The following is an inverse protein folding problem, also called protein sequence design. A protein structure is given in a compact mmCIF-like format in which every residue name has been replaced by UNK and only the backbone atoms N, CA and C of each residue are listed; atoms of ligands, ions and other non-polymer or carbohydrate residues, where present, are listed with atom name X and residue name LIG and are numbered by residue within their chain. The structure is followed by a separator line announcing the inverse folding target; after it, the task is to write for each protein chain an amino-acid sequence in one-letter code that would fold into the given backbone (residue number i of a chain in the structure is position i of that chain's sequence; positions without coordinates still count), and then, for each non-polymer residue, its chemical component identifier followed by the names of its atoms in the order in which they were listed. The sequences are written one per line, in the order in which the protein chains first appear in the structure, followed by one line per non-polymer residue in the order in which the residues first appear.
data_IF_271951921322
#
_entry.id   IF_271951921322
#
_cell.length_a   1.000
_cell.length_b   1.000
_cell.length_c   1.000
_cell.angle_alpha   90.00
_cell.angle_beta   90.00
_cell.angle_gamma   90.00
#
_symmetry.space_group_name_H-M   'P 1'
#
loop_
_entity.id
_entity.type
_entity.pdbx_description
1 polymer ?
#
# COMPACT_ATOMS: atom_id res chain seq x y z
N UNK A 1 -17.87 14.39 -37.34
CA UNK A 1 -17.19 13.17 -36.62
C UNK A 1 -16.92 14.22 -35.38
N UNK A 2 -16.58 13.89 -34.33
CA UNK A 2 -16.88 14.42 -32.70
C UNK A 2 -15.21 14.50 -32.64
N UNK A 3 -14.00 15.30 -32.83
CA UNK A 3 -13.31 15.91 -31.86
C UNK A 3 -12.17 15.27 -31.48
N UNK A 4 -10.81 15.05 -32.57
CA UNK A 4 -9.50 15.37 -32.14
C UNK A 4 -9.04 16.03 -30.59
N UNK A 5 -8.26 15.16 -30.08
CA UNK A 5 -7.51 15.69 -29.01
C UNK A 5 -7.96 15.04 -27.61
N UNK A 6 -7.24 14.43 -27.45
CA UNK A 6 -6.66 14.11 -26.01
C UNK A 6 -5.03 13.43 -26.07
N UNK A 7 -4.42 13.97 -26.40
CA UNK A 7 -2.89 13.26 -26.69
C UNK A 7 -2.37 13.92 -24.53
N UNK A 8 -2.67 12.99 -24.15
CA UNK A 8 -2.09 12.93 -22.49
C UNK A 8 -0.56 11.97 -22.86
N UNK A 9 0.69 12.86 -22.98
CA UNK A 9 1.57 12.91 -23.28
C UNK A 9 2.00 12.35 -21.63
N UNK A 10 2.21 11.62 -20.85
CA UNK A 10 2.33 11.09 -19.90
C UNK A 10 3.93 10.81 -19.84
N UNK A 11 4.44 11.92 -20.34
CA UNK A 11 5.96 12.26 -20.06
C UNK A 11 5.99 12.57 -18.55
N UNK A 12 7.52 12.50 -18.00
CA UNK A 12 7.94 12.72 -16.74
C UNK A 12 7.14 12.04 -15.43
N UNK A 13 8.46 11.24 -14.41
CA UNK A 13 9.94 10.97 -14.75
C UNK A 13 10.49 9.87 -14.72
N UNK A 14 11.52 9.99 -15.21
CA UNK A 14 12.68 9.19 -15.16
C UNK A 14 13.91 9.63 -13.86
N UNK A 15 14.11 8.61 -13.07
CA UNK A 15 15.10 8.56 -11.90
C UNK A 15 14.99 8.74 -10.51
N UNK A 16 14.76 7.84 -10.31
CA UNK A 16 15.02 7.64 -8.69
C UNK A 16 14.75 6.29 -8.12
N UNK A 17 16.34 5.11 -8.54
CA UNK A 17 16.62 4.08 -8.03
C UNK A 17 16.96 4.69 -6.23
N UNK A 18 16.35 4.99 -5.80
CA UNK A 18 16.77 4.60 -3.87
C UNK A 18 15.45 3.82 -4.27
N UNK A 19 16.15 2.63 -4.05
CA UNK A 19 15.32 1.67 -3.33
C UNK A 19 15.16 2.04 -1.42
N UNK A 20 14.13 2.81 -1.68
CA UNK A 20 14.48 3.35 0.40
C UNK A 20 13.91 2.65 1.02
N UNK A 21 15.12 2.34 1.70
CA UNK A 21 14.22 1.71 3.30
C UNK A 21 12.93 1.96 3.45
N UNK A 22 12.32 0.69 3.86
CA UNK A 22 11.03 1.47 4.34
C UNK A 22 11.32 2.27 5.69
N UNK A 23 10.15 2.91 6.00
CA UNK A 23 10.03 3.61 7.37
C UNK A 23 10.10 2.62 8.10
N UNK A 24 10.11 2.53 9.99
CA UNK A 24 9.70 1.59 10.94
C UNK A 24 8.28 1.59 10.83
N UNK A 25 7.02 2.26 10.82
CA UNK A 25 5.91 2.64 10.60
C UNK A 25 5.41 1.59 9.46
N UNK A 26 6.17 1.57 8.43
CA UNK A 26 5.71 0.75 7.52
C UNK A 26 5.92 -0.99 7.53
N UNK A 27 7.53 -1.12 8.04
CA UNK A 27 8.11 -2.06 8.32
C UNK A 27 6.81 -2.76 9.10
N UNK A 28 6.86 -2.22 10.20
CA UNK A 28 5.18 -2.50 11.31
C UNK A 28 4.36 -3.17 10.61
N UNK A 29 3.55 -1.70 10.14
CA UNK A 29 2.62 -1.68 9.43
C UNK A 29 2.65 -3.45 8.74
N UNK A 30 3.45 -3.94 7.78
CA UNK A 30 3.47 -4.91 6.41
C UNK A 30 3.37 -6.25 7.46
N UNK A 31 4.21 -6.38 8.32
CA UNK A 31 4.68 -7.50 9.74
C UNK A 31 2.71 -7.96 10.24
N UNK A 32 2.25 -7.03 10.16
CA UNK A 32 0.95 -7.16 11.19
C UNK A 32 0.16 -7.15 9.78
N UNK A 33 -0.18 -6.69 8.74
CA UNK A 33 -0.93 -6.87 7.86
C UNK A 33 -0.99 -8.76 7.37
N UNK A 34 0.53 -8.63 6.98
CA UNK A 34 1.12 -10.09 6.33
C UNK A 34 0.31 -11.45 7.28
N UNK A 35 0.98 -10.86 8.37
CA UNK A 35 0.16 -12.18 10.30
C UNK A 35 -0.73 -12.20 9.73
N UNK A 36 -2.19 -11.30 9.17
CA UNK A 36 -3.72 -10.95 9.57
C UNK A 36 -3.90 -11.05 8.65
N UNK A 37 -3.76 -11.38 7.19
CA UNK A 37 -3.99 -11.96 5.86
C UNK A 37 -3.85 -13.66 6.10
N UNK A 38 -2.55 -14.24 6.75
CA UNK A 38 -2.20 -15.14 7.02
C UNK A 38 -2.84 -16.32 7.37
N UNK A 39 -3.17 -15.48 8.78
CA UNK A 39 -4.51 -15.59 9.85
C UNK A 39 -5.91 -16.17 9.21
N UNK A 40 -6.59 -15.10 8.47
CA UNK A 40 -7.54 -14.67 7.74
C UNK A 40 -7.69 -15.49 6.76
N UNK A 41 -8.40 -16.30 6.43
CA UNK A 41 -9.00 -17.15 5.27
C UNK A 41 -9.57 -15.90 4.14
N UNK A 42 -10.02 -15.32 4.97
CA UNK A 42 -11.36 -14.15 4.41
C UNK A 42 -10.41 -12.92 3.64
N UNK A 43 -9.18 -12.94 4.16
CA UNK A 43 -8.48 -11.68 3.75
C UNK A 43 -7.37 -12.14 2.45
N UNK A 44 -7.58 -13.58 2.10
CA UNK A 44 -6.68 -13.44 0.84
C UNK A 44 -7.39 -13.05 -0.70
N UNK A 45 -8.59 -12.61 -0.80
CA UNK A 45 -8.61 -11.67 -1.79
C UNK A 45 -8.25 -10.49 -1.91
N UNK A 46 -8.08 -9.75 -1.14
CA UNK A 46 -7.11 -9.08 -0.92
C UNK A 46 -5.81 -8.89 -0.99
N UNK A 47 -5.07 -9.81 -1.01
CA UNK A 47 -3.64 -10.37 -0.44
C UNK A 47 -3.36 -9.41 -1.99
N UNK A 48 -3.28 -9.57 -3.30
CA UNK A 48 -2.80 -8.92 -4.38
C UNK A 48 -2.80 -7.32 -4.72
N UNK A 49 -3.97 -7.12 -4.39
CA UNK A 49 -3.95 -5.18 -3.81
C UNK A 49 -3.01 -4.79 -2.89
N UNK A 50 -2.53 -5.50 -2.05
CA UNK A 50 -1.76 -5.13 -0.55
C UNK A 50 -0.67 -5.53 -1.09
N UNK A 51 -0.11 -6.12 -2.07
CA UNK A 51 1.43 -6.54 -2.48
C UNK A 51 1.54 -5.54 -3.29
N UNK A 52 0.64 -4.59 -4.16
CA UNK A 52 0.82 -3.36 -5.21
C UNK A 52 0.89 -2.48 -4.53
N UNK A 53 0.03 -2.43 -2.83
CA UNK A 53 0.01 -1.58 -2.02
C UNK A 53 1.71 -1.41 -1.80
N UNK A 54 2.39 -2.36 -0.85
CA UNK A 54 3.26 -3.05 -0.93
C UNK A 54 4.68 -1.88 -1.81
N UNK A 55 4.61 -2.40 -3.16
CA UNK A 55 5.57 -2.05 -3.86
C UNK A 55 5.14 0.02 -4.06
N UNK A 56 4.24 -0.16 -4.35
CA UNK A 56 3.83 1.32 -4.64
C UNK A 56 4.26 2.22 -3.39
N UNK A 57 4.13 1.80 -1.98
CA UNK A 57 4.79 2.43 -0.84
C UNK A 57 6.15 2.50 -1.26
N UNK A 58 6.74 1.63 -1.48
CA UNK A 58 8.49 1.64 -1.41
C UNK A 58 8.90 2.23 -2.41
N UNK A 59 8.24 2.79 -3.45
CA UNK A 59 8.55 3.71 -4.44
C UNK A 59 8.12 5.16 -3.84
N UNK A 60 7.56 5.00 -3.24
CA UNK A 60 7.51 6.81 -2.50
C UNK A 60 8.66 7.12 -1.84
N UNK A 61 8.52 8.78 -1.29
CA UNK A 61 9.47 9.38 -0.54
C UNK A 61 9.19 8.98 1.09
N UNK A 62 10.15 8.76 1.75
CA UNK A 62 9.58 8.64 3.66
C UNK A 62 8.51 9.10 4.22
N UNK A 63 8.26 10.52 4.04
CA UNK A 63 7.18 11.11 4.26
C UNK A 63 5.69 10.59 4.12
N UNK A 64 5.53 9.89 2.75
CA UNK A 64 4.48 9.91 2.12
C UNK A 64 4.60 8.42 2.56
N UNK A 65 5.48 7.82 2.65
CA UNK A 65 5.52 6.11 2.78
C UNK A 65 5.04 5.97 4.48
N UNK A 66 5.43 6.91 5.27
CA UNK A 66 5.52 7.29 6.87
C UNK A 66 3.51 7.66 6.72
N UNK A 67 3.15 8.48 6.03
CA UNK A 67 1.94 8.55 5.95
C UNK A 67 0.72 7.60 5.57
N UNK A 68 1.02 6.80 4.57
CA UNK A 68 0.31 5.81 3.79
C UNK A 68 0.35 4.59 5.00
N UNK A 69 1.56 4.32 5.13
CA UNK A 69 1.21 3.41 6.07
C UNK A 69 0.79 3.56 7.84
N UNK A 70 0.79 4.64 8.18
CA UNK A 70 0.28 4.97 9.11
C UNK A 70 -1.75 4.73 8.81
N UNK A 71 -1.53 5.54 7.65
CA UNK A 71 -3.31 5.16 7.45
C UNK A 71 -3.77 3.75 7.58
N UNK A 72 -2.65 2.89 6.38
CA UNK A 72 -3.21 1.78 6.56
C UNK A 72 -3.00 1.33 8.36
N UNK A 73 -2.32 1.00 8.87
CA UNK A 73 -1.96 0.49 10.10
C UNK A 73 -3.54 1.01 10.78
N UNK A 74 -4.05 2.37 10.66
CA UNK A 74 -5.35 2.32 11.49
C UNK A 74 -6.60 1.56 11.27
N UNK A 75 -6.65 1.42 9.59
CA UNK A 75 -7.52 0.58 8.61
C UNK A 75 -7.82 -0.96 9.35
N UNK A 76 -6.17 -1.56 9.53
CA UNK A 76 -5.95 -3.06 9.58
C UNK A 76 -6.38 -3.03 11.38
N UNK A 77 -6.05 -1.96 11.68
CA UNK A 77 -6.55 -2.16 13.56
C UNK A 77 -8.18 -1.96 13.91
N UNK A 78 -8.85 -1.50 12.78
CA UNK A 78 -10.19 -1.77 12.52
C UNK A 78 -10.90 -2.58 12.32
N UNK A 79 -10.19 -3.05 11.22
CA UNK A 79 -10.46 -4.77 10.43
C UNK A 79 -9.86 -5.46 11.44
N UNK A 80 -9.09 -5.78 12.35
CA UNK A 80 -8.95 -6.73 13.13
C UNK A 80 -9.69 -6.74 14.74
N UNK A 81 -10.24 -4.94 15.05
CA UNK A 81 -10.90 -5.25 16.36
C UNK A 81 -12.62 -4.90 16.22
N UNK A 82 -12.76 -5.07 14.17
CA UNK A 82 -14.43 -5.67 14.00
C UNK A 82 -14.32 -6.92 13.83
N UNK A 83 -13.43 -7.80 13.92
CA UNK A 83 -13.31 -9.55 13.69
C UNK A 83 -14.02 -9.89 15.05
N UNK A 84 -15.01 -10.32 15.05
CA UNK A 84 -15.89 -11.46 16.12
C UNK A 84 -14.54 -12.64 16.60
N UNK A 85 -13.83 -12.64 17.96
CA UNK A 85 -13.61 -13.36 18.49
C UNK A 85 -14.03 -14.45 18.51
N UNK A 86 -13.57 -15.59 18.02
CA UNK A 86 -13.52 -16.93 17.95
C UNK A 86 -12.74 -17.63 18.71
#
# INVERSE_FOLDING_TARGET
MKKIIAASLLTVLSSATMAGELVPACVEYFKQADQFIASTPEATPAKPKYDAFKKQTTELPSADQETACKQGSELLRQAIATKPAN
#
